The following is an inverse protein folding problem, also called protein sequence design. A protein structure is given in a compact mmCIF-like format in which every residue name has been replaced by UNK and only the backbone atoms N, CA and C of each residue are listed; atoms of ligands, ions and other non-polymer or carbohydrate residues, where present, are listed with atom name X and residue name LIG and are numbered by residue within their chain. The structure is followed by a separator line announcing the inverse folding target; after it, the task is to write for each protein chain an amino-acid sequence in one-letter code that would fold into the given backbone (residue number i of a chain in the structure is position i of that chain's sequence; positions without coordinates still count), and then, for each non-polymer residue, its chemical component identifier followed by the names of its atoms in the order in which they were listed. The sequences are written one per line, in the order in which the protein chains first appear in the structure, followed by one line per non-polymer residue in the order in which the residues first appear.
data_IF_550151070563
#
_entry.id   IF_550151070563
#
_cell.length_a   1.000
_cell.length_b   1.000
_cell.length_c   1.000
_cell.angle_alpha   90.00
_cell.angle_beta   90.00
_cell.angle_gamma   90.00
#
_symmetry.space_group_name_H-M   'P 1'
#
loop_
_entity.id
_entity.type
_entity.pdbx_description
1 polymer ?
#
# COMPACT_ATOMS: atom_id res chain seq x y z
N UNK A 1 -35.80 7.68 -17.45
CA UNK A 1 -35.10 8.50 -16.39
C UNK A 1 -33.95 7.86 -15.18
N UNK A 2 -34.97 7.17 -14.17
CA UNK A 2 -34.31 6.46 -13.54
C UNK A 2 -32.52 5.60 -13.65
N UNK A 3 -32.95 4.93 -14.71
CA UNK A 3 -31.47 4.17 -15.41
C UNK A 3 -30.59 4.83 -16.04
N UNK A 4 -30.98 6.56 -16.32
CA UNK A 4 -29.94 7.09 -16.81
C UNK A 4 -29.11 7.66 -15.87
N UNK A 5 -29.66 8.03 -14.61
CA UNK A 5 -28.95 8.71 -13.43
C UNK A 5 -28.31 7.55 -12.35
N UNK A 6 -28.52 6.42 -12.41
CA UNK A 6 -27.62 5.23 -12.02
C UNK A 6 -26.69 5.24 -12.92
N UNK A 7 -26.74 4.88 -14.32
CA UNK A 7 -25.87 4.83 -14.89
C UNK A 7 -24.21 6.06 -14.65
N UNK A 8 -25.07 7.54 -14.73
CA UNK A 8 -23.95 8.60 -14.52
C UNK A 8 -23.62 8.61 -13.41
N UNK A 9 -24.28 7.90 -12.34
CA UNK A 9 -23.39 7.72 -11.36
C UNK A 9 -22.59 6.72 -11.13
N UNK A 10 -22.97 5.63 -11.90
CA UNK A 10 -21.58 4.73 -11.84
C UNK A 10 -20.40 5.14 -12.29
N UNK A 11 -20.53 5.65 -13.99
CA UNK A 11 -19.57 6.38 -14.64
C UNK A 11 -18.68 7.08 -13.81
N UNK A 12 -19.37 8.20 -12.85
CA UNK A 12 -18.90 9.08 -12.14
C UNK A 12 -17.79 8.61 -11.14
N UNK A 13 -18.48 7.73 -10.78
CA UNK A 13 -17.56 6.81 -9.44
C UNK A 13 -16.68 6.68 -9.76
N UNK A 14 -16.97 5.56 -11.25
CA UNK A 14 -16.01 4.98 -12.12
C UNK A 14 -14.81 5.79 -12.31
N UNK A 15 -14.68 6.87 -12.65
CA UNK A 15 -14.16 8.04 -13.13
C UNK A 15 -13.44 8.56 -11.91
N UNK A 16 -14.24 9.02 -10.54
CA UNK A 16 -13.38 9.08 -9.69
C UNK A 16 -12.66 7.97 -9.03
N UNK A 17 -13.04 7.27 -8.80
CA UNK A 17 -11.97 5.78 -8.74
C UNK A 17 -10.96 5.65 -9.44
N UNK A 18 -11.00 5.70 -10.84
CA UNK A 18 -9.75 5.71 -11.96
C UNK A 18 -8.25 6.91 -11.54
N UNK A 19 -9.01 8.52 -11.13
CA UNK A 19 -8.30 9.38 -10.90
C UNK A 19 -7.69 9.41 -9.35
N UNK A 20 -8.53 8.62 -8.77
CA UNK A 20 -7.56 8.21 -7.28
C UNK A 20 -6.66 6.97 -7.43
N UNK A 21 -6.76 6.37 -8.12
CA UNK A 21 -5.50 5.48 -9.00
C UNK A 21 -4.75 5.44 -9.50
N UNK A 22 -4.18 6.73 -10.19
CA UNK A 22 -2.99 7.20 -11.11
C UNK A 22 -2.21 7.68 -10.38
N UNK A 23 -1.09 6.81 -9.85
CA UNK A 23 -0.18 7.37 -9.24
C UNK A 23 1.50 6.27 -9.25
N UNK A 24 1.58 5.67 -10.12
CA UNK A 24 3.46 4.97 -9.91
C UNK A 24 3.93 6.12 -9.41
N UNK A 25 4.39 6.50 -8.27
CA UNK A 25 5.17 7.63 -7.94
C UNK A 25 6.48 7.22 -8.47
N UNK A 26 6.81 8.69 -9.43
CA UNK A 26 7.56 8.91 -10.17
C UNK A 26 8.67 9.11 -9.71
N UNK A 27 8.82 9.35 -8.81
CA UNK A 27 10.34 9.68 -7.54
C UNK A 27 10.87 8.00 -7.10
N UNK A 28 9.86 7.06 -6.82
CA UNK A 28 10.53 5.54 -6.67
C UNK A 28 10.92 4.89 -8.52
N UNK A 29 10.57 5.47 -9.33
CA UNK A 29 11.26 4.86 -10.54
C UNK A 29 12.57 5.25 -10.72
N UNK A 30 12.41 6.64 -10.55
CA UNK A 30 13.34 7.22 -11.12
C UNK A 30 14.65 6.88 -9.66
N UNK A 31 14.50 6.72 -8.75
CA UNK A 31 15.68 5.95 -7.77
C UNK A 31 15.30 4.61 -7.63
N UNK A 32 15.02 4.13 -8.43
CA UNK A 32 14.74 2.31 -8.57
C UNK A 32 16.05 2.30 -10.00
N UNK A 33 15.73 3.18 -11.26
CA UNK A 33 16.39 3.17 -12.50
C UNK A 33 18.20 3.21 -11.57
N UNK A 34 18.11 4.13 -11.19
CA UNK A 34 19.49 4.85 -10.87
C UNK A 34 20.58 3.71 -9.63
N UNK A 35 19.45 3.14 -9.01
CA UNK A 35 19.79 2.08 -8.38
C UNK A 35 20.54 1.08 -8.89
N UNK A 36 19.80 0.75 -9.94
CA UNK A 36 19.89 -0.50 -11.05
C UNK A 36 21.41 0.00 -11.99
N UNK A 37 21.48 1.34 -12.21
CA UNK A 37 23.12 2.02 -12.70
C UNK A 37 23.85 1.93 -11.94
N UNK A 38 23.85 2.22 -10.21
CA UNK A 38 24.85 2.26 -9.84
C UNK A 38 25.27 0.83 -9.50
N UNK A 39 24.08 -0.66 -9.66
CA UNK A 39 25.08 -1.43 -9.04
C UNK A 39 25.62 -2.70 -10.35
N UNK A 40 25.20 -2.05 -11.41
CA UNK A 40 25.55 -2.37 -12.78
C UNK A 40 27.15 -1.81 -13.24
N UNK A 41 27.44 -0.71 -12.71
CA UNK A 41 28.90 0.10 -12.33
C UNK A 41 29.41 -0.69 -11.86
N UNK A 42 29.03 -1.08 -10.68
CA UNK A 42 29.36 -1.85 -9.68
C UNK A 42 29.60 -3.29 -10.21
N UNK A 43 29.48 -3.84 -11.06
CA UNK A 43 29.33 -5.10 -11.74
C UNK A 43 28.81 -6.25 -10.81
N UNK A 44 27.53 -5.65 -10.14
CA UNK A 44 26.08 -6.91 -9.24
C UNK A 44 25.47 -6.59 -10.03
N UNK A 45 25.87 -8.14 -11.22
CA UNK A 45 25.07 -8.37 -12.26
C UNK A 45 23.84 -9.11 -11.89
N UNK A 46 23.87 -9.83 -10.98
CA UNK A 46 22.59 -10.78 -9.81
C UNK A 46 21.84 -9.96 -9.42
N UNK A 47 22.37 -8.75 -8.80
CA UNK A 47 21.25 -7.19 -7.93
C UNK A 47 20.27 -6.80 -9.31
N UNK A 48 21.13 -6.16 -9.85
CA UNK A 48 20.67 -5.90 -11.46
C UNK A 48 19.58 -6.59 -11.61
N UNK A 49 19.83 -7.61 -12.40
CA UNK A 49 18.65 -8.98 -13.00
C UNK A 49 17.72 -9.00 -11.69
N UNK A 50 17.75 -9.03 -10.53
CA UNK A 50 16.81 -8.94 -9.67
C UNK A 50 15.66 -7.74 -9.68
N UNK A 51 16.46 -6.90 -9.73
CA UNK A 51 15.94 -5.50 -9.21
C UNK A 51 15.00 -5.45 -10.59
N UNK A 52 16.05 -5.32 -11.67
CA UNK A 52 14.86 -4.81 -13.15
C UNK A 52 13.93 -6.22 -13.25
N UNK A 53 13.91 -7.26 -13.01
CA UNK A 53 12.82 -8.64 -12.78
C UNK A 53 11.65 -7.69 -12.01
N UNK A 54 12.38 -7.51 -10.57
CA UNK A 54 11.18 -7.31 -9.92
C UNK A 54 10.24 -5.64 -10.33
N UNK A 55 11.23 -4.76 -11.09
CA UNK A 55 10.67 -3.43 -11.57
C UNK A 55 9.97 -3.62 -12.48
N UNK A 56 9.60 -4.62 -13.51
CA UNK A 56 9.22 -4.84 -14.70
C UNK A 56 7.82 -5.53 -13.83
N UNK A 57 7.80 -6.26 -13.08
CA UNK A 57 6.55 -6.88 -12.66
C UNK A 57 5.30 -6.18 -12.01
N UNK A 58 6.07 -4.82 -11.21
CA UNK A 58 5.55 -4.24 -10.34
C UNK A 58 4.67 -3.14 -11.37
N UNK A 59 5.43 -3.10 -12.69
CA UNK A 59 4.92 -2.28 -13.68
C UNK A 59 3.78 -2.72 -14.71
N UNK A 60 3.93 -3.99 -14.58
CA UNK A 60 3.34 -4.64 -15.81
C UNK A 60 1.61 -4.83 -14.53
N UNK A 61 1.78 -5.07 -13.24
CA UNK A 61 0.59 -5.29 -12.18
C UNK A 61 -0.13 -3.68 -12.38
N UNK A 62 0.59 -2.55 -12.32
CA UNK A 62 -0.23 -0.91 -11.77
C UNK A 62 -0.76 -0.98 -13.31
N UNK A 63 0.05 -1.55 -14.39
CA UNK A 63 -0.24 -1.34 -15.91
C UNK A 63 -1.71 -1.77 -16.42
N UNK A 64 -1.93 -3.71 -15.59
CA UNK A 64 -2.98 -4.09 -15.97
C UNK A 64 -4.46 -3.38 -15.66
N UNK A 65 -4.84 -3.11 -16.70
CA UNK A 65 -5.79 -1.75 -15.83
C UNK A 65 -7.26 -2.45 -15.97
N UNK A 66 -7.55 -3.11 -16.17
CA UNK A 66 -9.19 -3.95 -16.54
C UNK A 66 -10.11 -4.22 -15.05
N UNK A 67 -9.11 -4.60 -14.14
CA UNK A 67 -10.02 -5.02 -13.23
C UNK A 67 -9.81 -4.07 -12.23
N UNK A 68 -10.72 -3.48 -11.73
CA UNK A 68 -10.63 -2.28 -10.31
C UNK A 68 -10.41 -3.29 -8.42
N UNK A 69 -10.29 -4.46 -8.76
CA UNK A 69 -10.69 -5.17 -7.32
C UNK A 69 -9.64 -6.69 -8.14
N UNK A 70 -8.86 -7.03 -7.31
CA UNK A 70 -8.04 -8.34 -7.65
C UNK A 70 -7.80 -9.05 -6.04
N UNK A 71 -7.77 -10.32 -6.36
CA UNK A 71 -7.37 -11.05 -4.88
C UNK A 71 -6.40 -10.44 -3.88
N UNK A 72 -6.56 -10.53 -2.78
CA UNK A 72 -5.52 -10.14 -1.75
C UNK A 72 -4.53 -11.24 -1.79
N UNK A 73 -4.16 -12.35 -2.57
CA UNK A 73 -3.19 -12.24 -2.98
C UNK A 73 -1.78 -11.27 -3.85
N UNK A 74 -2.96 -11.01 -4.56
CA UNK A 74 -2.03 -10.40 -5.86
C UNK A 74 -1.28 -8.60 -5.24
N UNK A 75 -2.45 -8.16 -4.19
CA UNK A 75 -1.71 -6.90 -3.18
C UNK A 75 -0.78 -7.08 -2.30
N UNK A 76 -0.58 -9.11 -2.09
CA UNK A 76 0.57 -9.41 -1.26
C UNK A 76 1.60 -9.53 -2.22
N UNK A 77 1.69 -9.84 -2.88
CA UNK A 77 2.61 -9.88 -4.63
C UNK A 77 3.33 -8.94 -4.53
N UNK A 78 2.18 -8.24 -4.99
CA UNK A 78 3.09 -6.42 -5.33
C UNK A 78 3.84 -5.84 -3.95
N UNK A 79 3.10 -5.85 -2.88
CA UNK A 79 3.64 -5.70 -1.56
C UNK A 79 5.57 -6.43 -1.61
N UNK A 80 5.37 -7.73 -1.31
CA UNK A 80 6.73 -8.58 -2.00
C UNK A 80 7.65 -7.64 -2.88
N UNK A 81 7.25 -7.39 -4.30
CA UNK A 81 8.09 -7.21 -4.90
C UNK A 81 8.53 -5.56 -4.99
N UNK A 82 7.86 -5.16 -4.45
CA UNK A 82 8.43 -3.18 -3.51
C UNK A 82 9.08 -3.40 -2.91
N UNK A 83 8.49 -4.39 -1.29
CA UNK A 83 9.28 -4.50 -0.48
C UNK A 83 10.89 -5.24 -0.88
N UNK A 84 11.03 -5.67 -1.51
CA UNK A 84 11.99 -6.53 -2.15
C UNK A 84 13.11 -5.45 -2.86
N UNK A 85 12.70 -4.29 -4.16
CA UNK A 85 13.17 -3.19 -4.21
C UNK A 85 13.75 -2.46 -3.36
N UNK A 86 12.76 -1.89 -2.36
CA UNK A 86 13.25 -1.30 -1.47
C UNK A 86 14.56 -1.78 -0.63
N UNK A 87 14.24 -3.02 0.34
CA UNK A 87 15.46 -3.73 0.86
C UNK A 87 16.40 -3.58 0.09
N UNK A 88 16.74 -3.64 -1.51
CA UNK A 88 18.15 -3.36 -2.08
C UNK A 88 18.42 -2.31 -2.20
N UNK A 89 18.37 -1.04 -1.68
CA UNK A 89 18.11 0.52 -1.78
C UNK A 89 18.49 0.56 -0.36
N UNK A 90 18.09 0.43 0.52
CA UNK A 90 18.07 0.23 1.77
C UNK A 90 19.17 -0.34 2.42
N UNK A 91 19.22 -1.43 1.83
CA UNK A 91 20.66 -2.49 2.66
C UNK A 91 20.03 -2.99 3.64
N UNK A 92 20.96 -3.29 4.68
CA UNK A 92 21.21 -3.39 6.00
C UNK A 92 20.27 -2.45 7.04
N UNK A 93 19.45 -1.48 6.52
CA UNK A 93 18.59 -0.79 7.36
C UNK A 93 17.29 -1.22 7.53
N UNK A 94 16.82 -1.82 6.54
CA UNK A 94 15.76 -2.38 5.83
C UNK A 94 15.39 -4.28 6.05
N UNK A 95 14.64 -4.82 6.90
CA UNK A 95 14.34 -5.91 7.24
C UNK A 95 12.53 -5.97 6.65
N UNK A 96 12.15 -6.87 6.41
CA UNK A 96 10.86 -7.06 6.33
C UNK A 96 10.03 -8.61 6.19
N UNK A 97 8.93 -8.40 6.75
CA UNK A 97 8.75 -10.11 6.87
C UNK A 97 7.18 -10.16 6.56
N UNK A 98 6.70 -11.18 5.66
CA UNK A 98 4.62 -11.16 5.11
C UNK A 98 4.27 -12.37 5.98
N UNK A 99 3.38 -12.11 6.86
CA UNK A 99 2.47 -13.51 7.26
C UNK A 99 1.12 -13.62 7.08
N UNK A 100 1.12 -14.08 6.16
CA UNK A 100 -0.47 -13.81 5.54
C UNK A 100 -1.47 -15.10 5.49
N UNK A 101 -2.38 -15.28 6.28
CA UNK A 101 -3.28 -16.62 6.61
C UNK A 101 -3.67 -17.00 4.85
N UNK A 102 -3.48 -17.85 4.48
CA UNK A 102 -3.81 -18.61 3.38
C UNK A 102 -5.30 -18.69 2.92
N UNK A 103 -6.31 -18.59 4.27
CA UNK A 103 -7.40 -18.27 4.36
C UNK A 103 -8.23 -16.97 3.42
N UNK A 104 -8.12 -15.98 3.57
CA UNK A 104 -7.90 -14.72 3.18
C UNK A 104 -7.42 -13.91 1.69
N UNK A 105 -6.34 -15.04 1.15
CA UNK A 105 -5.60 -14.78 0.08
C UNK A 105 -6.38 -14.65 -1.15
N UNK A 106 -7.88 -15.17 -1.37
CA UNK A 106 -8.93 -15.13 -2.56
C UNK A 106 -9.79 -13.97 -2.36
N UNK A 107 -10.11 -13.17 -1.07
CA UNK A 107 -10.96 -12.23 -0.74
C UNK A 107 -10.62 -11.31 -2.11
N UNK A 108 -11.61 -10.60 -2.47
CA UNK A 108 -11.23 -9.28 -3.18
C UNK A 108 -11.06 -8.68 -2.88
N UNK A 109 -10.06 -7.63 -3.31
CA UNK A 109 -9.56 -6.28 -2.57
C UNK A 109 -9.72 -5.14 -3.90
N UNK A 110 -9.72 -3.94 -3.35
CA UNK A 110 -9.28 -3.13 -4.59
C UNK A 110 -7.77 -2.85 -4.40
N UNK A 111 -7.07 -2.76 -5.93
CA UNK A 111 -5.95 -2.55 -6.02
C UNK A 111 -5.71 -1.20 -5.30
N UNK A 112 -3.99 -1.37 -5.39
CA UNK A 112 -3.66 -0.48 -4.46
C UNK A 112 -3.95 0.11 -3.12
N UNK A 113 -3.91 -0.72 -2.06
CA UNK A 113 -4.37 -0.91 -0.68
C UNK A 113 -2.96 -0.81 -0.12
N UNK A 114 -2.29 -1.92 0.09
CA UNK A 114 -1.22 -2.22 0.89
C UNK A 114 0.01 -1.18 0.38
N UNK A 115 0.34 -0.82 -0.72
CA UNK A 115 1.84 0.20 -1.49
C UNK A 115 1.42 1.39 -1.05
N UNK A 116 0.28 2.67 -0.70
CA UNK A 116 1.08 4.00 -0.19
C UNK A 116 0.84 3.18 1.31
N UNK A 117 0.32 2.54 1.97
CA UNK A 117 0.46 2.56 3.36
C UNK A 117 2.23 2.05 3.88
N UNK A 118 2.68 0.44 2.80
CA UNK A 118 3.77 0.52 3.39
C UNK A 118 4.85 1.91 2.68
N UNK A 119 4.94 2.62 2.00
CA UNK A 119 5.63 3.65 1.64
C UNK A 119 5.46 4.75 2.55
N UNK A 120 4.45 4.94 3.50
CA UNK A 120 4.25 5.69 4.78
C UNK A 120 4.91 5.24 5.72
N UNK A 121 4.81 4.32 5.68
CA UNK A 121 6.01 3.03 7.32
C UNK A 121 7.55 3.29 6.63
N UNK A 122 8.00 3.26 5.26
CA UNK A 122 9.18 3.56 5.23
C UNK A 122 9.39 4.90 4.74
N UNK A 123 8.64 5.74 4.60
CA UNK A 123 9.65 6.65 4.33
C UNK A 123 9.40 8.07 5.52
N UNK A 124 7.72 7.90 6.58
CA UNK A 124 8.12 8.56 7.52
C UNK A 124 8.11 7.66 8.90
N UNK A 125 8.10 6.38 8.71
CA UNK A 125 8.72 5.57 10.23
C UNK A 125 9.95 5.27 10.16
N UNK A 126 10.15 4.66 9.29
CA UNK A 126 11.88 3.78 8.90
C UNK A 126 12.91 4.58 8.52
N UNK A 127 13.02 5.41 7.69
CA UNK A 127 13.51 6.81 7.15
C UNK A 127 14.80 7.10 8.36
N UNK A 128 13.54 7.74 9.13
CA UNK A 128 14.36 8.36 10.30
C UNK A 128 14.56 7.65 11.62
N UNK A 129 14.46 6.19 11.39
CA UNK A 129 15.19 5.31 12.38
C UNK A 129 16.63 5.05 12.18
N UNK A 130 17.39 5.40 13.37
CA UNK A 130 18.68 5.23 13.56
C UNK A 130 19.46 4.11 13.35
N UNK A 131 19.05 2.71 13.70
CA UNK A 131 19.16 1.36 13.72
C UNK A 131 18.55 0.37 12.87
N UNK A 132 18.33 -0.58 12.41
CA UNK A 132 17.63 -1.23 11.61
C UNK A 132 16.52 -1.28 12.09
N UNK A 133 15.37 -0.68 10.69
CA UNK A 133 13.99 -1.19 10.91
C UNK A 133 13.51 -2.60 10.43
N UNK A 134 12.42 -2.66 10.75
CA UNK A 134 11.24 -3.69 10.30
C UNK A 134 10.00 -3.57 10.31
N UNK A 135 9.44 -3.91 8.59
CA UNK A 135 8.28 -4.04 8.28
C UNK A 135 7.43 -5.35 8.44
N UNK A 136 6.82 -5.24 9.00
CA UNK A 136 5.64 -6.60 8.83
C UNK A 136 4.30 -6.16 8.31
N UNK A 137 4.10 -7.46 7.21
CA UNK A 137 2.33 -7.42 6.87
C UNK A 137 1.86 -8.37 7.18
N UNK A 138 0.87 -8.44 8.03
CA UNK A 138 -0.12 -9.51 8.44
C UNK A 138 -1.53 -9.34 7.81
N UNK A 139 -1.65 -10.76 7.98
CA UNK A 139 -3.16 -10.66 7.19
C UNK A 139 -4.04 -11.81 7.67
N UNK A 140 -4.86 -11.85 8.61
CA UNK A 140 -5.66 -13.02 8.91
C UNK A 140 -7.57 -12.96 9.48
N UNK A 141 -7.92 -13.75 9.15
CA UNK A 141 -9.87 -13.61 9.33
C UNK A 141 -9.97 -13.26 11.13
N UNK A 142 -10.77 -12.27 10.64
CA UNK A 142 -11.21 -11.69 12.47
C UNK A 142 -12.84 -11.41 12.44
N UNK A 143 -13.61 -11.97 12.90
CA UNK A 143 -14.62 -11.70 13.27
C UNK A 143 -15.64 -11.76 11.89
N UNK A 144 -15.73 -12.57 10.85
CA UNK A 144 -16.15 -12.59 9.46
C UNK A 144 -15.41 -11.41 8.51
N UNK A 145 -14.60 -10.65 9.03
CA UNK A 145 -13.78 -9.84 8.03
C UNK A 145 -12.87 -10.55 7.66
N UNK A 146 -11.77 -9.70 6.21
CA UNK A 146 -10.44 -10.16 6.22
C UNK A 146 -9.57 -9.12 6.72
N UNK A 147 -8.72 -8.86 7.78
CA UNK A 147 -7.98 -8.05 8.45
C UNK A 147 -6.37 -8.22 7.71
N UNK A 148 -5.71 -6.76 7.57
CA UNK A 148 -4.65 -6.76 6.70
C UNK A 148 -3.71 -5.64 7.68
N UNK A 149 -2.53 -5.95 8.44
CA UNK A 149 -2.01 -4.80 9.14
C UNK A 149 -0.64 -4.83 8.30
N UNK A 150 -0.07 -3.24 8.31
CA UNK A 150 1.33 -3.23 7.61
C UNK A 150 1.73 -2.37 9.20
N UNK A 151 2.36 -3.34 9.95
CA UNK A 151 3.46 -2.63 11.05
C UNK A 151 4.69 -2.11 11.14
N UNK A 152 5.21 -1.29 11.41
CA UNK A 152 6.48 -0.36 11.41
C UNK A 152 6.99 -0.43 12.96
N UNK A 153 8.55 -0.76 13.31
CA UNK A 153 9.21 -0.12 14.50
C UNK A 153 9.56 0.97 14.01
N UNK A 154 9.34 2.22 13.62
CA UNK A 154 9.79 3.84 13.45
C UNK A 154 9.90 4.18 14.24
N UNK A 155 9.53 5.78 13.83
CA UNK A 155 9.69 6.54 14.53
C UNK A 155 8.39 6.58 15.65
N UNK A 156 7.01 6.19 14.95
CA UNK A 156 6.20 6.47 15.24
C UNK A 156 5.05 8.14 15.22
N UNK A 157 4.21 8.17 16.04
CA UNK A 157 3.31 9.57 15.58
C UNK A 157 2.89 9.62 16.96
N UNK A 158 3.09 10.89 17.42
CA UNK A 158 2.07 11.69 18.14
C UNK A 158 0.67 11.45 18.25
N UNK A 159 -0.02 12.27 19.34
CA UNK A 159 -1.39 11.79 19.22
C UNK A 159 -2.03 12.94 18.27
N UNK A 160 -1.12 14.52 17.96
CA UNK A 160 -2.16 15.23 17.34
C UNK A 160 -1.49 14.79 15.79
N UNK A 161 -0.36 14.39 15.41
CA UNK A 161 -0.03 13.78 13.99
C UNK A 161 -1.38 12.57 13.90
N UNK A 162 -1.22 11.81 14.46
CA UNK A 162 -2.30 10.56 14.62
C UNK A 162 -3.44 11.28 14.42
N UNK A 163 -4.27 12.01 15.24
CA UNK A 163 -5.87 12.51 14.81
C UNK A 163 -5.78 13.34 13.28
N UNK A 164 -4.52 13.80 12.80
CA UNK A 164 -4.85 14.73 11.72
C UNK A 164 -4.39 13.90 10.20
N UNK A 165 -3.98 12.59 10.48
CA UNK A 165 -3.03 11.35 9.26
C UNK A 165 -4.33 11.49 8.36
N UNK A 166 -5.77 11.71 8.57
CA UNK A 166 -6.83 11.77 7.23
C UNK A 166 -7.14 13.15 6.87
N UNK A 167 -6.43 14.03 7.64
CA UNK A 167 -6.49 15.46 7.23
C UNK A 167 -5.95 15.82 6.05
N UNK A 168 -6.57 16.15 4.95
CA UNK A 168 -6.01 16.72 3.27
C UNK A 168 -5.21 17.88 3.42
N UNK A 169 -5.56 18.81 4.31
CA UNK A 169 -5.50 20.21 4.67
C UNK A 169 -4.07 20.17 5.24
N UNK A 170 -3.58 19.40 6.21
CA UNK A 170 -2.76 19.60 7.26
C UNK A 170 -1.54 19.11 6.68
N UNK A 171 -1.73 17.78 5.90
CA UNK A 171 -0.73 16.52 5.35
C UNK A 171 0.14 17.46 4.01
N UNK A 172 1.20 18.24 4.86
CA UNK A 172 1.99 18.78 3.90
C UNK A 172 2.05 18.30 2.18
N UNK A 173 2.08 19.18 0.87
CA UNK A 173 1.93 18.53 -0.12
C UNK A 173 2.88 17.64 -0.73
N UNK A 174 3.76 17.73 0.00
CA UNK A 174 5.61 16.96 -0.23
C UNK A 174 5.14 15.35 0.01
N UNK A 175 4.57 15.72 1.15
CA UNK A 175 4.60 14.07 2.27
C UNK A 175 3.32 13.00 1.31
N UNK A 176 3.37 11.64 1.25
CA UNK A 176 2.89 10.63 0.87
C UNK A 176 1.43 10.72 1.43
N UNK A 177 0.82 11.42 2.56
CA UNK A 177 -0.56 11.55 3.05
C UNK A 177 -1.73 11.63 2.38
N UNK A 178 -1.42 12.39 0.99
CA UNK A 178 -2.26 12.05 -0.21
C UNK A 178 -3.27 10.51 -0.27
N UNK A 179 -1.72 9.98 -0.46
CA UNK A 179 -2.19 8.12 -0.50
C UNK A 179 -3.02 7.82 0.15
N UNK A 180 -2.52 7.85 1.31
CA UNK A 180 -3.69 6.71 2.58
C UNK A 180 -4.92 7.72 2.53
N UNK A 181 -5.39 8.88 2.64
CA UNK A 181 -6.43 9.63 2.43
C UNK A 181 -7.01 8.76 1.23
N UNK A 182 -6.38 9.21 -0.07
CA UNK A 182 -7.35 8.45 -0.85
C UNK A 182 -7.37 6.72 -1.16
N UNK A 183 -7.04 6.12 -0.29
CA UNK A 183 -7.01 4.43 0.21
C UNK A 183 -8.21 4.57 1.33
N UNK A 184 -8.30 5.35 2.39
CA UNK A 184 -9.43 5.09 3.27
C UNK A 184 -11.22 5.84 2.45
N UNK A 185 -11.04 6.59 1.83
CA UNK A 185 -11.64 7.11 0.74
C UNK A 185 -12.15 5.79 -0.01
N UNK A 186 -11.85 5.39 -1.05
CA UNK A 186 -12.16 4.68 -1.94
C UNK A 186 -12.60 3.21 -0.72
N UNK A 187 -11.69 2.70 0.11
CA UNK A 187 -12.14 1.54 0.75
C UNK A 187 -13.59 1.76 1.39
N UNK A 188 -13.81 3.01 1.87
CA UNK A 188 -15.24 3.37 2.31
C UNK A 188 -16.46 3.06 1.11
N UNK A 189 -15.89 4.03 -0.22
CA UNK A 189 -16.95 4.34 -1.13
C UNK A 189 -17.43 2.63 -1.64
N UNK A 190 -16.03 2.08 -1.71
CA UNK A 190 -16.42 0.48 -2.10
C UNK A 190 -17.12 -0.72 -1.30
N UNK A 191 -16.98 -0.48 0.36
CA UNK A 191 -17.05 -1.17 0.60
C UNK A 191 -18.08 -1.14 2.06
N UNK A 192 -18.45 -0.01 2.28
CA UNK A 192 -19.10 0.80 2.97
C UNK A 192 -18.62 1.58 4.36
N UNK A 193 -19.06 2.80 5.23
CA UNK A 193 -18.17 3.17 6.21
C UNK A 193 -17.77 2.38 7.14
N UNK A 194 -18.34 1.44 7.55
CA UNK A 194 -18.01 0.13 8.51
C UNK A 194 -16.49 -0.37 8.03
N UNK A 195 -15.97 -0.20 7.39
CA UNK A 195 -14.37 -0.58 6.53
C UNK A 195 -13.70 0.60 6.36
N UNK A 196 -12.45 0.32 5.89
CA UNK A 196 -11.36 1.16 6.19
C UNK A 196 -10.16 0.97 6.78
N UNK A 197 -9.33 1.75 7.28
CA UNK A 197 -7.90 2.01 7.53
C UNK A 197 -8.05 2.63 9.06
N UNK A 198 -7.68 1.93 10.24
CA UNK A 198 -7.27 2.51 11.49
C UNK A 198 -6.05 2.34 12.02
N UNK A 199 -5.20 3.31 12.39
CA UNK A 199 -4.21 3.61 12.91
C UNK A 199 -3.67 3.49 14.38
N UNK A 200 -2.70 3.05 14.96
CA UNK A 200 -2.30 2.66 16.25
C UNK A 200 -0.75 3.44 16.51
N UNK A 201 -0.46 4.27 16.74
CA UNK A 201 0.82 4.82 16.66
C UNK A 201 1.55 5.02 18.29
N UNK A 202 2.77 4.80 18.96
CA UNK A 202 3.12 5.81 19.51
C UNK A 202 4.74 6.06 19.81
N UNK A 203 4.63 7.43 19.47
CA UNK A 203 6.46 8.12 19.53
C UNK A 203 7.46 6.80 20.24
N UNK A 204 8.49 6.53 19.28
CA UNK A 204 9.69 5.79 19.89
C UNK A 204 9.25 4.25 19.28
N UNK A 205 8.10 3.67 19.29
CA UNK A 205 7.45 2.20 18.82
C UNK A 205 7.29 1.75 17.91
N UNK A 206 6.79 2.90 16.94
CA UNK A 206 6.32 3.11 15.78
C UNK A 206 4.88 3.05 14.96
N UNK A 207 4.48 2.49 14.25
CA UNK A 207 3.16 2.61 13.86
C UNK A 207 2.41 1.27 13.10
N UNK A 208 1.41 0.66 13.45
CA UNK A 208 0.45 0.13 12.78
C UNK A 208 -1.40 0.64 12.69
N UNK A 209 -0.76 0.34 10.92
CA UNK A 209 -2.12 0.74 9.91
C UNK A 209 -2.93 -0.82 9.96
N UNK A 210 -4.12 -0.73 10.49
CA UNK A 210 -4.71 -2.28 9.83
C UNK A 210 -5.93 -1.54 9.16
N UNK A 211 -6.09 -2.55 7.96
CA UNK A 211 -7.25 -2.39 6.83
C UNK A 211 -8.41 -3.51 7.24
N UNK A 212 -9.34 -3.28 7.40
CA UNK A 212 -10.63 -3.80 7.57
C UNK A 212 -11.54 -4.16 6.64
N UNK A 213 -11.86 -5.02 5.70
CA UNK A 213 -12.65 -5.43 4.89
C UNK A 213 -13.64 -6.03 4.86
N UNK A 214 -14.65 -6.40 4.12
CA UNK A 214 -15.57 -7.57 4.41
C UNK A 214 -14.87 -8.89 3.91
N UNK A 215 -14.96 -9.96 4.81
CA UNK A 215 -14.43 -11.84 4.66
C UNK A 215 -15.64 -12.32 3.49
N UNK A 216 -16.49 -12.07 3.06
CA UNK A 216 -17.24 -12.27 1.54
C UNK A 216 -17.51 -10.94 1.18
N UNK A 217 -17.78 -10.83 0.16
CA UNK A 217 -18.61 -10.18 -0.58
C UNK A 217 -20.14 -10.28 -0.83
N UNK A 218 -20.88 -10.13 -0.35
CA UNK A 218 -22.79 -10.51 -0.62
C UNK A 218 -23.23 -10.16 -2.17
N UNK A 219 -23.49 -11.27 -2.30
CA UNK A 219 -23.61 -11.88 -4.37
C UNK A 219 -22.65 -12.32 -4.95
N UNK A 220 -21.59 -13.14 -4.14
CA UNK A 220 -20.89 -14.84 -4.89
C UNK A 220 -21.43 -15.77 -4.67
N UNK A 221 -22.85 -15.92 -5.25
CA UNK A 221 -23.90 -17.32 -4.90
C UNK A 221 -23.26 -18.03 -6.62
#
# INVERSE_FOLDING_TARGET
MYKRQVHEQEQKRKSELKALQSQINPHFLYNTLDSIIWMAEGKKNEEVVLMTASLARLLRQSISNEDEVVPIANEVEYARGYLTIQKMRYKDKLEFQIEVDPSILHIPLIKLVLQPIIENAIYHGLKYKESKGLLIIKGFPKDGNAVLQVIDDGVGMDEETLAHIYDRHKVNYHSNGVGVYNVQKRLKLYYGEDYGITYESTPGKGTTATITIPGRQEGQK
#
